data_IF_225231635034
#
_entry.id   IF_225231635034
#
_cell.length_a   1.000
_cell.length_b   1.000
_cell.length_c   1.000
_cell.angle_alpha   90.00
_cell.angle_beta   90.00
_cell.angle_gamma   90.00
#
_symmetry.space_group_name_H-M   'P 1'
#
loop_
_entity.id
_entity.type
_entity.pdbx_description
1 polymer ?
#
# COMPACT_ATOMS: atom_id res chain seq x y z
N UNK A 1 0.35 35.65 17.91
CA UNK A 1 0.45 35.11 17.35
C UNK A 1 1.83 34.04 17.32
N UNK A 2 1.69 32.68 17.47
CA UNK A 2 2.80 31.90 17.96
C UNK A 2 3.67 31.43 16.67
N UNK A 3 5.25 31.97 16.82
CA UNK A 3 6.02 31.71 15.18
C UNK A 3 5.66 30.39 15.14
N UNK A 4 6.11 29.96 13.66
CA UNK A 4 6.00 28.90 12.89
C UNK A 4 7.23 28.13 13.22
N UNK A 5 7.79 26.90 14.01
CA UNK A 5 8.70 26.69 14.25
C UNK A 5 9.43 25.42 13.10
N UNK A 6 10.65 25.21 12.97
CA UNK A 6 11.07 24.35 12.21
C UNK A 6 10.43 22.99 12.42
N UNK A 7 10.51 22.54 13.49
CA UNK A 7 9.45 21.10 13.91
C UNK A 7 8.28 21.45 13.37
N UNK A 8 7.62 22.36 13.74
CA UNK A 8 5.97 22.47 12.76
C UNK A 8 5.81 22.27 11.07
N UNK A 9 6.72 22.79 10.78
CA UNK A 9 7.09 22.63 9.29
C UNK A 9 7.39 21.25 8.92
N UNK A 10 7.89 20.48 9.27
CA UNK A 10 8.76 19.24 9.02
C UNK A 10 7.45 18.28 9.19
N UNK A 11 6.49 18.29 10.60
CA UNK A 11 5.33 17.81 10.87
C UNK A 11 4.29 17.59 9.87
N UNK A 12 3.86 18.75 9.52
CA UNK A 12 3.33 19.15 8.13
C UNK A 12 3.67 18.59 6.88
N UNK A 13 4.65 18.85 6.77
CA UNK A 13 5.10 18.05 5.52
C UNK A 13 5.12 16.80 5.48
N UNK A 14 5.26 16.05 6.86
CA UNK A 14 5.94 14.82 6.74
C UNK A 14 4.42 14.19 6.58
N UNK A 15 3.23 14.70 7.06
CA UNK A 15 1.67 14.15 7.05
C UNK A 15 1.50 14.25 5.57
N UNK A 16 1.75 15.27 4.71
CA UNK A 16 0.95 15.51 3.26
C UNK A 16 2.39 14.21 2.38
N UNK A 17 3.31 14.10 3.18
CA UNK A 17 4.06 12.68 2.37
C UNK A 17 3.90 11.12 2.67
N UNK A 18 3.22 11.22 3.85
CA UNK A 18 2.67 10.10 4.23
C UNK A 18 1.22 10.22 3.15
N UNK A 19 0.30 10.85 2.90
CA UNK A 19 -0.66 11.00 2.52
C UNK A 19 -0.60 10.68 0.92
N UNK A 20 0.58 11.20 0.28
CA UNK A 20 1.39 10.79 -1.16
C UNK A 20 1.65 9.39 -0.99
N UNK A 21 2.35 9.27 -0.22
CA UNK A 21 2.99 7.76 -0.47
C UNK A 21 1.58 6.47 -0.32
N UNK A 22 0.56 6.63 0.56
CA UNK A 22 -0.37 5.78 0.34
C UNK A 22 -1.17 5.49 -1.26
N UNK A 23 -1.13 6.84 -1.89
CA UNK A 23 -1.62 6.93 -3.23
C UNK A 23 -1.07 5.55 -3.87
N UNK A 24 0.26 4.53 -3.45
CA UNK A 24 0.57 3.30 -4.24
C UNK A 24 -0.01 2.58 -4.04
N UNK A 25 -0.87 2.20 -3.26
CA UNK A 25 -2.25 1.65 -2.80
C UNK A 25 -3.28 1.25 -4.12
N UNK A 26 -3.27 2.18 -4.96
CA UNK A 26 -3.82 1.78 -6.17
C UNK A 26 -3.80 0.89 -6.83
N UNK A 27 -2.61 1.06 -7.17
CA UNK A 27 -1.46 -0.20 -8.23
C UNK A 27 -2.02 -1.67 -7.77
N UNK A 28 -1.97 -1.97 -6.43
CA UNK A 28 -2.35 -3.46 -5.82
C UNK A 28 -3.87 -3.29 -6.02
N UNK A 29 -4.31 -2.76 -5.56
CA UNK A 29 -6.03 -2.49 -5.80
C UNK A 29 -6.60 -3.31 -7.45
N UNK A 30 -5.83 -2.57 -7.97
CA UNK A 30 -6.52 -2.54 -9.54
C UNK A 30 -6.04 -4.19 -9.69
N UNK A 31 -4.58 -4.71 -9.74
CA UNK A 31 -4.33 -5.79 -10.22
C UNK A 31 -4.51 -6.79 -9.09
N UNK A 32 -5.21 -6.54 -8.41
CA UNK A 32 -5.61 -7.42 -7.33
C UNK A 32 -6.71 -8.05 -7.86
N UNK A 33 -7.64 -6.95 -8.02
CA UNK A 33 -9.37 -6.99 -8.98
C UNK A 33 -9.02 -8.04 -9.81
N UNK A 34 -8.00 -7.72 -11.00
CA UNK A 34 -8.20 -7.85 -12.18
C UNK A 34 -7.64 -9.75 -12.22
N UNK A 35 -6.90 -9.75 -10.95
CA UNK A 35 -6.28 -11.43 -10.64
C UNK A 35 -7.41 -12.07 -10.37
N UNK A 36 -8.28 -11.22 -9.49
CA UNK A 36 -9.42 -11.87 -9.09
C UNK A 36 -11.36 -11.73 -9.49
N UNK A 37 -10.83 -11.18 -10.95
CA UNK A 37 -11.61 -11.42 -11.84
C UNK A 37 -11.27 -12.85 -13.16
N UNK A 38 -10.31 -12.80 -13.17
CA UNK A 38 -9.59 -14.03 -13.92
C UNK A 38 -9.27 -15.31 -13.35
N UNK A 39 -9.73 -14.95 -11.79
CA UNK A 39 -9.35 -16.07 -11.01
C UNK A 39 -11.10 -16.51 -10.62
N UNK A 40 -12.06 -16.18 -10.67
CA UNK A 40 -13.55 -16.36 -10.49
C UNK A 40 -13.82 -16.69 -12.00
N UNK A 41 -13.48 -16.27 -13.21
CA UNK A 41 -13.64 -16.81 -14.49
C UNK A 41 -12.97 -18.33 -14.60
N UNK A 42 -11.55 -18.77 -14.32
CA UNK A 42 -11.11 -19.89 -14.28
C UNK A 42 -11.71 -20.76 -12.97
N UNK A 43 -12.03 -20.34 -12.31
CA UNK A 43 -13.35 -21.78 -11.29
C UNK A 43 -14.38 -21.46 -11.61
N UNK A 44 -15.36 -20.86 -12.94
CA UNK A 44 -16.28 -21.14 -13.59
C UNK A 44 -16.75 -22.08 -14.49
N UNK A 45 -15.25 -21.98 -14.88
CA UNK A 45 -14.90 -22.81 -16.46
C UNK A 45 -14.44 -24.16 -16.00
N UNK A 46 -14.07 -24.21 -14.62
CA UNK A 46 -13.12 -25.50 -13.87
C UNK A 46 -13.31 -25.61 -12.55
N UNK A 47 -14.43 -25.95 -12.07
CA UNK A 47 -14.40 -25.66 -11.02
C UNK A 47 -13.39 -27.37 -10.37
N UNK A 48 -13.07 -28.35 -10.89
CA UNK A 48 -12.40 -29.50 -10.33
C UNK A 48 -10.47 -28.46 -9.89
N UNK A 49 -10.51 -27.65 -10.30
CA UNK A 49 -8.81 -26.89 -10.48
C UNK A 49 -9.09 -25.62 -9.21
N UNK A 50 -10.49 -25.39 -8.77
CA UNK A 50 -10.26 -24.45 -8.30
C UNK A 50 -9.56 -24.53 -6.85
N UNK A 51 -9.13 -25.36 -5.92
CA UNK A 51 -7.42 -25.14 -5.43
C UNK A 51 -6.69 -24.34 -5.77
N UNK A 52 -6.27 -24.74 -7.23
CA UNK A 52 -4.78 -24.81 -7.68
C UNK A 52 -5.08 -23.48 -8.38
N UNK A 53 -6.23 -22.77 -8.96
CA UNK A 53 -6.36 -21.32 -9.29
C UNK A 53 -6.74 -20.03 -8.14
N UNK A 54 -7.21 -20.48 -7.03
CA UNK A 54 -7.04 -19.61 -5.80
C UNK A 54 -6.02 -19.90 -5.18
N UNK A 55 -4.86 -20.63 -5.57
CA UNK A 55 -3.83 -20.35 -4.85
C UNK A 55 -2.88 -19.65 -5.51
N UNK A 56 -2.69 -19.79 -6.97
CA UNK A 56 -2.37 -18.91 -7.84
C UNK A 56 -2.24 -17.93 -7.83
N UNK A 57 -3.44 -17.53 -8.08
CA UNK A 57 -4.33 -16.26 -7.78
C UNK A 57 -3.69 -15.39 -6.19
N UNK A 58 -3.41 -15.87 -5.16
CA UNK A 58 -3.14 -15.63 -4.16
C UNK A 58 -1.76 -15.29 -3.95
N UNK A 59 -0.76 -15.74 -4.86
CA UNK A 59 0.30 -15.87 -4.60
C UNK A 59 0.62 -15.01 -5.31
N UNK A 60 -0.17 -14.52 -6.38
CA UNK A 60 -0.18 -13.39 -7.17
C UNK A 60 -0.34 -11.66 -6.70
N UNK A 61 -1.59 -11.94 -5.75
CA UNK A 61 -2.12 -10.95 -5.02
C UNK A 61 -0.78 -10.60 -4.21
N UNK A 62 -0.28 -11.32 -3.20
CA UNK A 62 0.85 -11.41 -2.26
C UNK A 62 1.57 -10.29 -2.82
N UNK A 63 2.45 -11.09 -4.36
CA UNK A 63 3.20 -10.25 -4.88
C UNK A 63 3.03 -9.02 -5.56
N UNK A 64 1.58 -8.46 -5.72
CA UNK A 64 1.24 -7.53 -6.07
C UNK A 64 1.07 -6.44 -5.30
N UNK A 65 0.52 -6.76 -3.60
CA UNK A 65 0.35 -6.30 -2.58
C UNK A 65 1.58 -5.06 -2.05
N UNK A 66 3.09 -5.89 -2.32
CA UNK A 66 4.34 -5.01 -1.80
C UNK A 66 4.55 -3.45 -2.14
N UNK A 67 4.06 -3.30 -3.29
CA UNK A 67 4.28 -1.44 -2.90
C UNK A 67 3.05 -0.75 -2.42
N UNK A 68 2.36 -1.36 -2.30
CA UNK A 68 1.31 -0.76 -1.22
C UNK A 68 1.37 -0.94 0.04
N UNK A 69 2.40 -1.74 0.85
CA UNK A 69 2.44 -2.43 1.51
C UNK A 69 3.73 -1.20 2.01
N UNK A 70 4.75 -1.27 1.09
CA UNK A 70 6.00 -0.24 1.25
C UNK A 70 5.79 1.14 1.40
N UNK A 71 4.08 1.71 0.33
CA UNK A 71 3.69 3.26 0.68
C UNK A 71 3.05 3.10 2.34
N UNK A 72 2.64 2.47 3.10
CA UNK A 72 2.15 1.97 3.97
C UNK A 72 3.25 2.10 4.83
N UNK A 73 4.36 1.49 5.12
CA UNK A 73 5.77 1.50 5.94
C UNK A 73 6.47 2.97 5.73
N UNK A 74 6.23 3.21 5.01
CA UNK A 74 6.77 5.15 4.71
C UNK A 74 5.94 6.12 5.66
N UNK A 75 4.64 5.89 5.04
CA UNK A 75 3.27 6.73 5.79
C UNK A 75 4.17 6.24 7.86
N UNK A 76 4.15 5.14 7.55
CA UNK A 76 3.86 4.92 9.71
C UNK A 76 5.04 5.40 9.78
N UNK A 77 6.07 5.44 9.52
CA UNK A 77 7.64 5.80 9.54
C UNK A 77 7.25 7.38 9.57
N UNK A 78 6.70 8.02 8.45
CA UNK A 78 6.78 9.40 8.60
C UNK A 78 5.92 9.98 10.27
N UNK A 79 5.04 9.56 10.36
CA UNK A 79 3.74 9.71 11.03
C UNK A 79 4.44 9.47 12.77
N UNK A 80 5.26 7.94 12.98
CA UNK A 80 5.27 7.48 14.25
C UNK A 80 6.63 7.50 14.47
N UNK A 81 7.37 7.57 13.34
CA UNK A 81 9.08 7.02 14.10
C UNK A 81 9.75 8.39 12.87
N UNK A 82 9.24 9.47 13.03
CA UNK A 82 9.32 10.23 11.95
C UNK A 82 11.53 10.82 12.11
N UNK A 83 12.00 10.29 11.04
CA UNK A 83 13.59 10.59 11.31
C UNK A 83 13.81 11.95 11.64
N UNK A 84 13.22 12.62 10.94
CA UNK A 84 14.14 14.58 10.34
C UNK A 84 13.60 15.19 11.14
N UNK A 85 12.23 14.79 12.68
CA UNK A 85 12.43 15.77 14.25
C UNK A 85 13.85 15.75 15.10
N UNK A 86 14.24 14.59 14.87
CA UNK A 86 15.63 14.59 15.45
C UNK A 86 16.88 15.26 14.91
N UNK A 87 16.68 15.72 13.78
CA UNK A 87 17.90 16.63 12.79
C UNK A 87 17.96 17.99 13.49
N UNK A 88 16.63 18.44 13.99
CA UNK A 88 16.30 19.86 14.33
C UNK A 88 17.10 19.66 15.84
#
# INVERSE_FOLDING_TARGET
MEPITGRALILAASAIGAGLAMIAGIGPGIGQGYAAGKGAEGVGRQPEAQGDIVRTMLLGAAVAETTGIYGLIIALILLFANPLVGML
#
